data_IF_533549396369
#
_entry.id   IF_533549396369
#
_cell.length_a   1.000
_cell.length_b   1.000
_cell.length_c   1.000
_cell.angle_alpha   90.00
_cell.angle_beta   90.00
_cell.angle_gamma   90.00
#
_symmetry.space_group_name_H-M   'P 1'
#
loop_
_entity.id
_entity.type
_entity.pdbx_description
1 polymer ?
#
# COMPACT_ATOMS: atom_id res chain seq x y z
N UNK A 1 -50.19 -14.49 -36.48
CA UNK A 1 -49.72 -13.39 -35.88
C UNK A 1 -50.11 -12.07 -37.23
N UNK A 2 -50.93 -11.39 -36.77
CA UNK A 2 -50.85 -10.19 -38.16
C UNK A 2 -49.90 -9.21 -38.24
N UNK A 3 -48.79 -8.77 -39.39
CA UNK A 3 -47.58 -8.43 -39.68
C UNK A 3 -48.05 -6.93 -39.35
N UNK A 4 -47.71 -6.48 -38.35
CA UNK A 4 -47.05 -4.92 -37.36
C UNK A 4 -47.13 -3.69 -38.83
N UNK A 5 -48.27 -3.49 -39.37
CA UNK A 5 -47.41 -2.18 -40.41
C UNK A 5 -46.85 -0.81 -40.05
N UNK A 6 -45.42 -0.95 -40.10
CA UNK A 6 -44.86 -0.05 -39.58
C UNK A 6 -45.05 1.17 -40.34
N UNK A 7 -46.04 1.79 -40.03
CA UNK A 7 -45.70 3.13 -41.27
C UNK A 7 -45.10 4.21 -40.63
N UNK A 8 -44.11 3.87 -41.96
CA UNK A 8 -42.71 5.05 -41.68
C UNK A 8 -42.93 5.84 -43.00
N UNK A 9 -43.31 7.06 -42.61
CA UNK A 9 -43.57 7.99 -43.63
C UNK A 9 -42.35 8.26 -44.43
N UNK A 10 -42.58 8.00 -45.97
CA UNK A 10 -41.88 8.64 -46.67
C UNK A 10 -40.92 9.67 -46.97
N UNK A 11 -41.51 10.86 -46.64
CA UNK A 11 -41.34 11.82 -46.03
C UNK A 11 -39.82 11.75 -44.75
N UNK A 12 -40.45 11.36 -44.18
CA UNK A 12 -39.08 11.10 -42.72
C UNK A 12 -38.22 9.79 -42.86
N UNK A 13 -38.47 9.00 -43.82
CA UNK A 13 -37.10 7.79 -44.01
C UNK A 13 -36.69 8.86 -45.42
N UNK A 14 -37.22 9.46 -46.38
CA UNK A 14 -36.08 9.97 -46.86
C UNK A 14 -35.22 11.06 -46.41
N UNK A 15 -35.90 12.19 -45.56
CA UNK A 15 -34.93 12.70 -44.30
C UNK A 15 -33.58 11.83 -43.67
N UNK A 16 -33.60 10.72 -43.18
CA UNK A 16 -33.44 10.25 -42.13
C UNK A 16 -32.16 9.29 -43.11
N UNK A 17 -32.46 9.01 -44.11
CA UNK A 17 -31.98 8.53 -45.01
C UNK A 17 -30.80 9.34 -45.85
N UNK A 18 -31.55 10.02 -46.92
CA UNK A 18 -30.87 10.87 -48.20
C UNK A 18 -30.45 12.21 -47.26
N UNK A 19 -31.02 12.79 -46.43
CA UNK A 19 -30.54 14.35 -45.85
C UNK A 19 -29.10 13.53 -44.50
N UNK A 20 -30.47 13.18 -43.63
CA UNK A 20 -29.40 12.86 -42.25
C UNK A 20 -27.63 11.54 -42.67
N UNK A 21 -27.89 10.93 -43.71
CA UNK A 21 -26.94 9.90 -44.15
C UNK A 21 -27.31 8.71 -43.30
N UNK A 22 -28.29 8.74 -42.27
CA UNK A 22 -28.16 7.36 -41.22
C UNK A 22 -28.00 5.89 -41.87
N UNK A 23 -27.45 5.28 -41.44
CA UNK A 23 -27.38 3.71 -41.61
C UNK A 23 -28.75 3.01 -41.61
N UNK A 24 -29.12 2.28 -42.49
CA UNK A 24 -30.37 1.46 -42.38
C UNK A 24 -30.57 0.36 -41.04
N UNK A 25 -29.12 0.27 -40.60
CA UNK A 25 -29.37 -0.57 -39.18
C UNK A 25 -29.95 0.77 -38.34
N UNK A 26 -29.01 2.04 -37.75
CA UNK A 26 -29.46 3.03 -37.38
C UNK A 26 -30.87 3.65 -37.25
N UNK A 27 -31.35 3.23 -38.21
CA UNK A 27 -32.88 3.64 -38.72
C UNK A 27 -33.83 2.53 -38.27
N UNK A 28 -33.27 1.54 -38.31
CA UNK A 28 -34.12 0.12 -38.13
C UNK A 28 -34.14 0.34 -36.44
N UNK A 29 -33.44 0.75 -35.46
CA UNK A 29 -33.37 1.01 -34.33
C UNK A 29 -33.88 2.28 -33.53
N UNK A 30 -33.97 2.96 -34.72
CA UNK A 30 -34.98 4.02 -34.45
C UNK A 30 -36.38 4.14 -33.94
N UNK A 31 -37.24 2.75 -35.22
CA UNK A 31 -38.19 2.78 -35.35
C UNK A 31 -38.84 1.21 -34.67
N UNK A 32 -37.07 0.81 -33.81
CA UNK A 32 -37.47 -0.58 -33.30
C UNK A 32 -37.80 -1.45 -34.06
N UNK A 33 -37.74 -1.84 -35.47
CA UNK A 33 -37.95 -2.83 -36.27
C UNK A 33 -36.57 -3.42 -36.71
N UNK A 34 -36.80 -4.63 -37.80
CA UNK A 34 -36.07 -5.29 -38.78
C UNK A 34 -35.53 -4.40 -40.01
N UNK A 35 -34.61 -4.28 -39.85
CA UNK A 35 -33.98 -3.69 -41.28
C UNK A 35 -34.16 -4.21 -42.51
N UNK A 36 -35.03 -5.04 -42.76
CA UNK A 36 -35.52 -5.85 -43.59
C UNK A 36 -36.93 -5.17 -43.69
N UNK A 37 -37.65 -4.53 -42.83
CA UNK A 37 -38.28 -3.91 -42.72
C UNK A 37 -38.37 -2.15 -43.28
N UNK A 38 -37.22 -1.80 -43.22
CA UNK A 38 -37.00 -0.58 -43.52
C UNK A 38 -36.43 -0.53 -45.38
N UNK A 39 -35.91 -1.78 -45.59
CA UNK A 39 -35.10 -1.89 -46.93
C UNK A 39 -37.06 -2.27 -47.77
N UNK A 40 -37.48 -2.76 -47.41
CA UNK A 40 -39.10 -3.07 -48.17
C UNK A 40 -39.96 -1.45 -48.04
N UNK A 41 -39.75 -0.77 -47.20
CA UNK A 41 -40.36 0.58 -47.18
C UNK A 41 -39.41 1.25 -48.16
N UNK A 42 -38.27 1.32 -48.62
CA UNK A 42 -37.53 1.95 -49.36
C UNK A 42 -37.88 1.40 -50.47
N UNK A 43 -38.00 0.23 -51.10
CA UNK A 43 -38.51 -0.05 -52.28
C UNK A 43 -39.81 0.25 -52.61
N UNK A 44 -40.73 0.03 -51.86
CA UNK A 44 -42.07 0.82 -52.19
C UNK A 44 -42.49 2.22 -52.16
N UNK A 45 -41.14 2.70 -51.81
CA UNK A 45 -40.68 4.32 -51.96
C UNK A 45 -40.05 4.89 -52.82
N UNK A 46 -39.42 4.06 -53.54
CA UNK A 46 -38.41 4.40 -54.60
C UNK A 46 -37.35 4.89 -54.32
N UNK A 47 -36.92 4.73 -53.35
CA UNK A 47 -35.43 5.17 -52.52
C UNK A 47 -34.63 4.02 -53.00
N UNK A 48 -33.41 5.01 -53.78
CA UNK A 48 -32.01 4.18 -53.98
C UNK A 48 -31.61 3.71 -53.29
N UNK A 49 -30.96 2.61 -52.73
CA UNK A 49 -30.00 2.53 -51.85
C UNK A 49 -28.41 3.03 -52.27
N UNK A 50 -28.20 3.85 -51.44
CA UNK A 50 -26.85 4.01 -51.29
C UNK A 50 -25.70 2.97 -51.77
N UNK A 51 -24.75 3.62 -52.73
CA UNK A 51 -23.75 2.29 -52.84
C UNK A 51 -23.00 1.53 -51.69
N UNK A 52 -23.39 0.48 -50.99
CA UNK A 52 -22.47 0.21 -50.02
C UNK A 52 -21.01 -0.48 -50.11
N UNK A 53 -19.91 0.12 -50.85
CA UNK A 53 -18.94 -0.87 -51.05
C UNK A 53 -18.64 -1.10 -49.78
N UNK A 54 -17.48 -2.00 -49.49
CA UNK A 54 -16.79 -2.07 -48.12
C UNK A 54 -15.85 -1.56 -47.93
N UNK A 55 -15.80 -1.23 -47.21
CA UNK A 55 -15.09 0.22 -46.45
C UNK A 55 -13.98 0.14 -46.92
N UNK A 56 -12.77 0.09 -48.31
CA UNK A 56 -11.66 -0.13 -48.39
C UNK A 56 -10.88 0.10 -47.50
N UNK A 57 -10.36 -0.55 -47.36
CA UNK A 57 -8.90 -0.46 -46.23
C UNK A 57 -8.10 0.14 -47.19
N UNK A 58 -7.62 1.63 -47.16
CA UNK A 58 -6.50 2.14 -47.44
C UNK A 58 -5.07 1.52 -46.91
N UNK A 59 -5.02 0.21 -47.21
CA UNK A 59 -3.74 0.10 -47.21
C UNK A 59 -2.70 -0.52 -47.66
N UNK A 60 -1.41 0.48 -48.11
CA UNK A 60 -0.71 -0.28 -49.17
C UNK A 60 -0.32 -1.58 -49.25
N UNK A 61 0.19 -2.04 -50.48
CA UNK A 61 0.49 -3.47 -50.32
C UNK A 61 1.98 -3.49 -49.70
N UNK A 62 2.89 -2.31 -49.72
CA UNK A 62 4.48 -2.22 -49.01
C UNK A 62 3.70 -2.49 -47.24
N UNK A 63 2.90 -1.54 -46.66
CA UNK A 63 2.65 -1.79 -45.42
C UNK A 63 1.51 -3.03 -44.69
N UNK A 64 0.91 -3.15 -45.82
CA UNK A 64 0.28 -4.61 -45.32
C UNK A 64 1.79 -5.84 -45.15
N UNK A 65 2.61 -6.29 -46.60
CA UNK A 65 3.90 -6.57 -46.64
C UNK A 65 4.59 -6.68 -45.34
N UNK A 66 5.31 -5.61 -44.92
CA UNK A 66 6.03 -5.02 -43.68
C UNK A 66 5.34 -5.49 -42.74
N UNK A 67 3.45 -5.28 -42.33
CA UNK A 67 3.44 -5.73 -40.85
C UNK A 67 3.13 -6.93 -41.00
N UNK A 68 2.74 -7.99 -42.14
CA UNK A 68 2.36 -9.01 -42.03
C UNK A 68 3.64 -10.23 -42.05
N UNK A 69 4.47 -9.89 -42.71
CA UNK A 69 5.70 -10.78 -43.27
C UNK A 69 6.44 -10.03 -42.54
N UNK A 70 6.96 -8.75 -42.68
CA UNK A 70 8.13 -8.73 -41.69
C UNK A 70 7.66 -8.65 -40.12
N UNK A 71 6.89 -8.04 -39.94
CA UNK A 71 6.94 -7.77 -38.28
C UNK A 71 5.90 -8.74 -37.86
N UNK A 72 5.57 -10.19 -38.82
CA UNK A 72 4.90 -11.08 -38.82
C UNK A 72 3.45 -10.78 -37.73
N UNK A 73 2.48 -9.95 -37.31
CA UNK A 73 1.67 -8.90 -36.76
C UNK A 73 0.28 -9.90 -37.87
N UNK A 74 -0.84 -10.87 -36.85
CA UNK A 74 -1.77 -11.45 -37.39
C UNK A 74 -2.69 -10.45 -38.17
N UNK A 75 -3.44 -11.66 -39.05
CA UNK A 75 -4.77 -10.44 -39.69
C UNK A 75 -5.72 -9.51 -38.36
N UNK A 76 -5.69 -9.69 -37.50
CA UNK A 76 -6.52 -9.90 -36.81
C UNK A 76 -6.01 -8.05 -35.62
N UNK A 77 -4.42 -8.42 -35.57
CA UNK A 77 -4.07 -7.27 -35.14
C UNK A 77 -4.21 -6.55 -36.01
N UNK A 78 -3.53 -6.32 -37.37
CA UNK A 78 -3.66 -5.41 -38.35
C UNK A 78 -4.57 -5.07 -38.98
N UNK A 79 -5.75 -5.78 -38.23
CA UNK A 79 -7.66 -5.19 -38.54
C UNK A 79 -7.54 -4.29 -37.55
N UNK A 80 -6.87 -4.04 -35.94
CA UNK A 80 -7.34 -3.38 -35.25
C UNK A 80 -6.40 -2.26 -35.62
N UNK A 81 -5.27 -2.02 -35.92
CA UNK A 81 -4.68 -0.90 -36.60
C UNK A 81 -5.08 -0.02 -37.78
N UNK A 82 -5.61 -1.11 -38.42
CA UNK A 82 -6.17 -0.46 -40.19
C UNK A 82 -7.58 0.13 -39.24
N UNK A 83 -7.94 -0.51 -38.35
CA UNK A 83 -9.92 0.24 -37.46
C UNK A 83 -10.81 -0.50 -38.73
N UNK A 84 -10.51 -2.11 -39.17
CA UNK A 84 -11.18 -2.76 -40.33
C UNK A 84 -11.40 -3.72 -39.55
N UNK A 85 -12.28 -4.70 -39.91
CA UNK A 85 -12.53 -5.86 -39.95
C UNK A 85 -11.93 -6.78 -40.48
N UNK A 86 -11.13 -7.92 -39.69
CA UNK A 86 -10.42 -8.77 -39.81
C UNK A 86 -10.78 -9.89 -41.05
N UNK A 87 -12.29 -9.59 -41.87
CA UNK A 87 -11.82 -10.34 -42.95
C UNK A 87 -11.62 -9.02 -44.09
N UNK A 88 -11.81 -8.06 -44.19
CA UNK A 88 -11.33 -6.78 -45.06
C UNK A 88 -9.52 -6.65 -45.12
N UNK A 89 -9.33 -7.65 -44.19
CA UNK A 89 -7.34 -7.47 -44.03
C UNK A 89 -7.14 -8.81 -44.88
N UNK A 90 -7.94 -9.58 -44.40
CA UNK A 90 -7.66 -11.33 -45.49
C UNK A 90 -7.82 -10.82 -46.82
N UNK A 91 -9.16 -9.95 -47.71
CA UNK A 91 -9.71 -10.03 -49.06
C UNK A 91 -8.24 -9.01 -49.69
N UNK A 92 -7.28 -8.56 -48.92
CA UNK A 92 -6.55 -7.26 -48.97
C UNK A 92 -4.94 -8.49 -49.79
N UNK A 93 -4.93 -9.02 -48.67
CA UNK A 93 -3.32 -9.82 -48.34
C UNK A 93 -4.47 -11.25 -49.82
N UNK A 94 -5.06 -11.65 -50.03
CA UNK A 94 -5.34 -12.14 -51.53
C UNK A 94 -5.60 -11.33 -52.64
N UNK A 95 -6.14 -10.05 -52.87
CA UNK A 95 -5.89 -8.97 -53.62
C UNK A 95 -4.46 -8.60 -54.30
N UNK A 96 -3.48 -8.80 -53.60
CA UNK A 96 -2.39 -7.93 -53.53
C UNK A 96 -1.40 -9.83 -53.73
N UNK A 97 -1.77 -10.81 -53.62
CA UNK A 97 -0.80 -12.27 -53.64
C UNK A 97 -0.40 -12.21 -52.53
N UNK A 98 -0.49 -11.84 -51.62
CA UNK A 98 0.32 -12.23 -49.98
C UNK A 98 -0.43 -13.63 -49.65
N UNK A 99 0.77 -14.50 -49.52
CA UNK A 99 0.36 -15.51 -49.30
C UNK A 99 -0.30 -15.58 -47.74
N UNK A 100 -1.59 -15.73 -47.43
CA UNK A 100 -2.24 -16.04 -46.20
C UNK A 100 -1.44 -17.17 -45.56
N UNK A 101 -1.17 -16.76 -44.51
CA UNK A 101 -0.59 -17.80 -43.53
C UNK A 101 -1.38 -18.86 -42.64
N UNK A 102 -1.81 -19.88 -43.55
CA UNK A 102 -2.79 -20.99 -42.79
C UNK A 102 -2.26 -20.75 -41.53
N UNK A 103 -3.53 -21.39 -40.77
CA UNK A 103 -3.15 -22.16 -39.22
C UNK A 103 -2.09 -22.70 -39.38
N UNK A 104 -1.59 -23.18 -38.58
CA UNK A 104 -0.42 -23.80 -38.41
C UNK A 104 -1.09 -25.53 -38.57
N UNK A 105 -0.26 -26.73 -39.93
CA UNK A 105 -0.80 -27.99 -39.80
C UNK A 105 -1.26 -28.73 -38.43
N UNK A 106 -2.22 -29.35 -39.05
CA UNK A 106 -3.51 -29.82 -38.16
C UNK A 106 -2.30 -30.65 -37.42
N UNK A 107 -2.30 -30.64 -36.26
CA UNK A 107 -1.59 -31.06 -35.20
C UNK A 107 -1.83 -32.77 -34.99
N UNK A 108 -1.64 -33.60 -35.35
CA UNK A 108 -2.29 -35.26 -35.34
C UNK A 108 -1.63 -35.47 -34.11
N UNK A 109 -2.51 -36.04 -33.05
CA UNK A 109 -2.11 -36.64 -32.17
C UNK A 109 -2.28 -38.31 -32.24
N UNK A 110 -2.13 -39.29 -32.31
CA UNK A 110 -2.80 -40.24 -32.77
C UNK A 110 -3.51 -40.81 -31.07
N UNK A 111 -4.61 -41.74 -31.61
CA UNK A 111 -6.04 -41.54 -30.13
C UNK A 111 -4.88 -42.47 -29.15
N UNK A 112 -4.31 -43.61 -29.92
CA UNK A 112 -3.92 -44.78 -28.97
C UNK A 112 -2.75 -44.62 -28.35
N UNK A 113 -2.08 -43.41 -28.64
CA UNK A 113 -0.81 -42.94 -28.11
C UNK A 113 -1.37 -41.64 -27.29
N UNK A 114 -2.77 -40.99 -27.29
CA UNK A 114 -2.82 -40.07 -26.49
C UNK A 114 -3.39 -40.77 -25.45
N UNK A 115 -4.11 -41.80 -25.45
CA UNK A 115 -4.78 -42.89 -24.61
C UNK A 115 -4.04 -43.34 -23.75
N UNK A 116 -2.75 -44.12 -24.34
CA UNK A 116 -1.64 -44.37 -23.16
C UNK A 116 -0.75 -43.57 -22.37
N UNK A 117 -0.32 -42.51 -23.05
CA UNK A 117 0.26 -41.16 -22.55
C UNK A 117 -0.99 -40.65 -21.31
N UNK A 118 -1.99 -40.56 -21.37
CA UNK A 118 -3.24 -39.61 -20.39
C UNK A 118 -3.44 -41.23 -19.41
N UNK A 119 -3.94 -42.19 -20.06
CA UNK A 119 -4.57 -43.44 -18.93
C UNK A 119 -3.67 -43.93 -18.27
N UNK A 120 -2.40 -44.93 -19.05
CA UNK A 120 -1.18 -45.56 -18.78
C UNK A 120 -0.08 -44.89 -17.85
N UNK A 121 0.63 -43.72 -18.55
CA UNK A 121 1.42 -43.21 -18.37
C UNK A 121 1.16 -42.18 -17.06
N UNK A 122 0.15 -41.84 -17.27
CA UNK A 122 -0.88 -40.84 -15.84
C UNK A 122 -0.29 -39.65 -16.37
N UNK A 123 0.37 -38.99 -17.01
CA UNK A 123 0.80 -37.77 -17.80
C UNK A 123 -0.52 -36.73 -17.71
N UNK A 124 0.16 -35.51 -17.28
CA UNK A 124 -1.39 -34.39 -17.37
C UNK A 124 -1.63 -34.07 -18.82
N UNK A 125 -2.59 -33.61 -18.70
CA UNK A 125 -2.72 -32.79 -20.61
C UNK A 125 -2.01 -31.76 -20.95
N UNK A 126 -1.68 -31.29 -19.48
CA UNK A 126 -0.55 -29.73 -20.30
C UNK A 126 0.97 -30.90 -20.51
N UNK A 127 0.98 -31.78 -19.49
CA UNK A 127 3.10 -32.32 -19.75
C UNK A 127 2.49 -32.99 -21.40
N UNK A 128 1.34 -33.67 -21.75
CA UNK A 128 1.65 -34.39 -23.34
C UNK A 128 1.30 -33.06 -24.07
N UNK A 129 0.85 -32.12 -23.58
CA UNK A 129 0.94 -30.83 -24.57
C UNK A 129 2.41 -30.41 -25.15
N UNK A 130 3.19 -30.54 -24.04
CA UNK A 130 4.37 -30.36 -24.06
C UNK A 130 5.12 -31.36 -25.00
N UNK A 131 5.04 -32.61 -25.05
CA UNK A 131 5.76 -33.43 -25.80
C UNK A 131 5.22 -32.78 -27.25
N UNK A 132 3.40 -32.75 -27.44
CA UNK A 132 3.71 -32.58 -29.09
C UNK A 132 3.50 -30.68 -29.29
N UNK A 133 4.01 -30.26 -28.28
CA UNK A 133 4.52 -29.15 -29.06
C UNK A 133 3.23 -28.13 -29.23
N UNK A 134 2.30 -28.24 -28.31
CA UNK A 134 0.87 -27.61 -28.83
C UNK A 134 0.16 -27.04 -27.06
N UNK A 135 -0.67 -26.02 -26.68
CA UNK A 135 -1.18 -25.49 -25.97
C UNK A 135 -2.13 -26.92 -25.31
N UNK A 136 -2.13 -26.82 -23.63
CA UNK A 136 -2.86 -27.61 -23.07
C UNK A 136 -4.09 -28.05 -23.42
N UNK A 137 -4.52 -27.06 -23.69
CA UNK A 137 -6.69 -26.47 -24.64
C UNK A 137 -6.67 -27.68 -25.56
N UNK A 138 -5.47 -27.86 -26.16
CA UNK A 138 -5.39 -28.47 -27.74
C UNK A 138 -5.51 -30.37 -27.41
N UNK A 139 -4.80 -30.41 -25.86
CA UNK A 139 -4.50 -31.94 -25.73
C UNK A 139 -6.18 -32.48 -24.99
N UNK A 140 -6.60 -31.55 -24.52
CA UNK A 140 -8.22 -31.52 -24.00
C UNK A 140 -9.18 -31.83 -25.01
N UNK A 141 -8.91 -31.01 -26.32
CA UNK A 141 -9.64 -31.03 -27.14
C UNK A 141 -9.48 -32.74 -28.07
N UNK A 142 -9.08 -33.08 -28.25
CA UNK A 142 -8.01 -34.26 -28.26
C UNK A 142 -8.99 -35.19 -27.25
N UNK A 143 -8.46 -35.48 -26.40
CA UNK A 143 -9.08 -36.30 -24.93
C UNK A 143 -10.68 -36.40 -25.74
N UNK A 144 -11.53 -35.30 -25.05
CA UNK A 144 -12.73 -34.95 -25.54
C UNK A 144 -12.99 -35.41 -26.86
N UNK A 145 -12.70 -34.97 -28.23
CA UNK A 145 -13.07 -35.53 -29.58
C UNK A 145 -12.96 -37.36 -29.59
N UNK A 146 -11.95 -37.88 -28.94
CA UNK A 146 -11.70 -39.34 -28.67
C UNK A 146 -12.71 -39.75 -27.33
N UNK A 147 -13.35 -39.30 -26.53
CA UNK A 147 -14.29 -39.46 -25.65
C UNK A 147 -13.58 -40.40 -24.81
N UNK A 148 -12.10 -39.83 -24.62
CA UNK A 148 -11.48 -40.35 -23.16
C UNK A 148 -11.46 -40.13 -22.23
N UNK A 149 -12.33 -41.00 -20.97
CA UNK A 149 -12.44 -40.36 -20.35
C UNK A 149 -11.67 -39.32 -18.68
N UNK A 150 -11.69 -38.69 -18.82
CA UNK A 150 -10.84 -37.34 -18.32
C UNK A 150 -11.05 -37.51 -16.81
N UNK A 151 -10.02 -37.45 -15.98
CA UNK A 151 -10.11 -36.86 -14.48
C UNK A 151 -10.78 -36.36 -14.02
N UNK A 152 -11.42 -36.32 -13.08
CA UNK A 152 -12.46 -34.97 -12.45
C UNK A 152 -11.59 -34.54 -11.72
N UNK A 153 -11.91 -33.00 -11.92
CA UNK A 153 -11.63 -31.71 -10.87
C UNK A 153 -11.40 -32.33 -9.48
N UNK A 154 -10.46 -32.01 -8.59
CA UNK A 154 -9.85 -32.32 -7.48
C UNK A 154 -10.47 -30.73 -6.90
N UNK A 155 -11.76 -31.12 -5.71
CA UNK A 155 -12.66 -30.03 -5.30
C UNK A 155 -11.86 -30.14 -4.03
N UNK A 156 -11.70 -28.48 -3.76
CA UNK A 156 -11.13 -28.40 -1.74
C UNK A 156 -12.58 -28.16 -1.28
N UNK A 157 -12.90 -28.69 -0.58
CA UNK A 157 -13.64 -29.13 0.83
C UNK A 157 -12.60 -27.87 1.63
N UNK A 158 -13.58 -26.20 1.47
CA UNK A 158 -12.85 -25.11 2.47
C UNK A 158 -13.92 -24.55 3.06
N UNK A 159 -14.52 -24.40 4.26
CA UNK A 159 -15.95 -23.85 4.71
C UNK A 159 -15.68 -22.38 4.78
N UNK A 160 -16.28 -21.05 4.73
CA UNK A 160 -16.56 -19.95 4.50
C UNK A 160 -15.38 -19.19 6.32
N UNK A 161 -16.39 -20.00 7.53
CA UNK A 161 -15.27 -19.80 8.88
C UNK A 161 -13.76 -20.07 8.98
N UNK A 162 -13.91 -21.54 8.12
CA UNK A 162 -12.24 -21.63 8.15
C UNK A 162 -11.12 -20.83 7.43
N UNK A 163 -11.73 -20.16 6.25
CA UNK A 163 -11.12 -19.74 5.33
C UNK A 163 -11.33 -17.96 6.18
N UNK A 164 -11.93 -17.46 6.45
CA UNK A 164 -11.70 -16.51 7.17
C UNK A 164 -11.07 -16.43 8.03
N UNK A 165 -11.08 -17.71 9.34
CA UNK A 165 -10.15 -17.24 10.52
C UNK A 165 -8.58 -17.99 9.98
N UNK A 166 -8.30 -18.37 8.99
CA UNK A 166 -6.89 -18.22 8.38
C UNK A 166 -6.52 -17.46 7.44
N UNK A 167 -7.82 -16.22 6.79
CA UNK A 167 -7.25 -15.20 5.75
C UNK A 167 -7.08 -13.76 7.28
N UNK A 168 -8.27 -13.77 7.89
CA UNK A 168 -8.18 -12.41 8.67
C UNK A 168 -7.70 -12.50 10.06
N UNK A 169 -8.49 -13.45 10.61
CA UNK A 169 -7.45 -13.45 12.03
C UNK A 169 -5.74 -14.23 12.13
N UNK A 170 -5.57 -15.50 11.23
CA UNK A 170 -3.97 -15.61 11.25
C UNK A 170 -3.56 -14.88 10.43
N UNK A 171 -4.20 -13.90 9.48
CA UNK A 171 -3.38 -13.39 8.61
C UNK A 171 -2.03 -13.97 7.48
N UNK A 172 -2.50 -15.46 7.26
CA UNK A 172 -1.79 -16.12 6.42
C UNK A 172 -2.07 -15.96 4.90
N UNK A 173 -0.95 -15.77 3.73
CA UNK A 173 -0.72 -15.74 3.05
C UNK A 173 -1.96 -16.40 1.77
N UNK A 174 -2.11 -16.52 0.63
CA UNK A 174 -3.18 -17.44 -0.18
C UNK A 174 -2.24 -18.53 -0.76
N UNK A 175 -0.94 -18.56 -1.02
CA UNK A 175 0.05 -19.48 -1.26
C UNK A 175 0.32 -20.04 0.38
N UNK A 176 0.51 -19.89 1.25
CA UNK A 176 0.10 -20.74 2.68
C UNK A 176 -1.01 -21.63 2.42
N UNK A 177 -1.89 -20.68 2.60
CA UNK A 177 -3.11 -21.14 2.55
C UNK A 177 -3.47 -22.28 1.92
N UNK A 178 -2.91 -22.25 0.13
CA UNK A 178 -2.89 -22.94 -0.74
C UNK A 178 -2.32 -24.61 -0.49
N UNK A 179 -1.34 -24.67 0.20
CA UNK A 179 -0.20 -25.07 0.27
C UNK A 179 -0.89 -26.60 1.71
N UNK A 180 -1.22 -25.76 2.67
CA UNK A 180 -2.51 -26.52 3.43
C UNK A 180 -2.92 -27.12 2.89
N UNK A 181 -3.79 -26.30 2.27
CA UNK A 181 -5.07 -27.54 0.97
C UNK A 181 -4.65 -27.93 0.18
N UNK A 182 -3.39 -27.99 0.29
CA UNK A 182 -2.70 -28.99 -1.26
C UNK A 182 -3.30 -28.60 -2.98
N UNK A 183 -3.72 -27.26 -3.11
CA UNK A 183 -3.88 -26.56 -4.10
C UNK A 183 -3.35 -25.37 -4.49
N UNK A 184 -3.74 -24.85 -5.75
CA UNK A 184 -2.99 -23.78 -6.39
C UNK A 184 -3.90 -21.97 -5.44
N UNK A 185 -3.31 -21.14 -5.36
CA UNK A 185 -3.73 -19.76 -5.07
C UNK A 185 -5.11 -20.01 -5.27
N UNK A 186 -4.99 -19.87 -6.57
CA UNK A 186 -6.41 -19.16 -7.66
C UNK A 186 -7.31 -19.52 -6.83
N UNK A 187 -7.28 -21.14 -6.51
CA UNK A 187 -8.56 -21.84 -6.33
C UNK A 187 -9.13 -21.41 -4.73
N UNK A 188 -8.02 -21.17 -3.86
CA UNK A 188 -8.79 -20.42 -2.43
C UNK A 188 -8.94 -18.69 -2.87
N UNK A 189 -8.40 -18.19 -4.11
CA UNK A 189 -8.50 -17.12 -4.38
C UNK A 189 -10.22 -17.12 -4.86
N UNK A 190 -10.86 -17.77 -5.59
CA UNK A 190 -12.05 -18.36 -6.15
C UNK A 190 -13.35 -18.68 -4.99
N UNK A 191 -12.48 -19.53 -3.96
CA UNK A 191 -13.38 -19.85 -2.92
C UNK A 191 -13.63 -18.20 -2.54
N UNK A 192 -12.32 -17.66 -2.06
CA UNK A 192 -12.90 -16.28 -1.20
C UNK A 192 -13.87 -15.17 -1.82
N UNK A 193 -13.88 -15.08 -3.36
CA UNK A 193 -14.88 -14.32 -4.22
C UNK A 193 -16.20 -15.18 -3.89
N UNK A 194 -16.50 -16.45 -3.82
CA UNK A 194 -17.68 -17.43 -3.72
C UNK A 194 -18.31 -17.18 -2.41
N UNK A 195 -17.31 -16.55 -1.58
CA UNK A 195 -18.01 -16.50 0.06
C UNK A 195 -17.73 -14.97 0.43
N UNK A 196 -17.60 -13.89 -0.23
CA UNK A 196 -17.51 -12.74 -0.57
C UNK A 196 -16.70 -12.18 0.46
N UNK A 197 -15.77 -12.87 0.68
CA UNK A 197 -14.78 -12.47 2.17
C UNK A 197 -13.43 -11.43 1.55
N UNK A 198 -13.96 -10.31 2.20
CA UNK A 198 -13.04 -9.08 1.75
C UNK A 198 -11.46 -9.29 1.71
N UNK A 199 -10.91 -9.16 0.52
CA UNK A 199 -9.15 -8.64 0.64
C UNK A 199 -8.87 -8.10 1.36
N UNK A 200 -7.53 -8.37 2.25
CA UNK A 200 -6.91 -7.42 2.82
C UNK A 200 -6.39 -6.49 1.32
N UNK A 201 -6.29 -5.39 2.30
CA UNK A 201 -5.13 -3.78 1.70
C UNK A 201 -4.03 -4.45 0.91
N UNK A 202 -3.34 -3.41 0.18
CA UNK A 202 -2.14 -4.05 -0.42
C UNK A 202 -1.22 -3.51 1.06
N UNK A 203 -1.32 -2.60 2.09
CA UNK A 203 -0.53 -2.36 2.75
C UNK A 203 -0.60 -3.40 4.02
N UNK A 204 -1.69 -4.08 4.16
CA UNK A 204 -1.71 -5.57 5.17
C UNK A 204 -1.29 -7.15 4.47
N UNK A 205 -1.12 -6.57 3.34
CA UNK A 205 -0.48 -7.54 2.23
C UNK A 205 0.79 -7.64 2.36
N UNK A 206 1.38 -6.53 2.00
CA UNK A 206 2.85 -6.21 1.89
C UNK A 206 3.76 -6.25 3.45
N UNK A 207 3.07 -6.09 4.41
CA UNK A 207 3.19 -6.22 5.88
C UNK A 207 4.05 -7.40 6.38
N UNK A 208 5.32 -7.66 6.47
CA UNK A 208 6.29 -8.65 6.43
C UNK A 208 6.32 -8.71 8.31
N UNK A 209 6.00 -7.84 8.88
CA UNK A 209 6.35 -7.79 10.46
C UNK A 209 5.07 -7.40 10.96
N UNK A 210 4.29 -8.25 11.82
CA UNK A 210 3.33 -7.90 12.62
C UNK A 210 3.49 -6.49 13.60
N UNK A 211 2.67 -5.59 13.66
CA UNK A 211 2.60 -4.27 13.89
C UNK A 211 1.31 -4.26 14.83
N UNK A 212 1.66 -3.63 15.91
CA UNK A 212 0.29 -3.58 17.33
C UNK A 212 -0.06 -2.51 17.34
N UNK A 213 -1.41 -1.98 17.18
CA UNK A 213 -1.65 -0.90 17.58
C UNK A 213 -1.46 -0.27 18.77
N UNK A 214 -1.40 1.38 18.82
CA UNK A 214 -1.42 2.13 20.23
C UNK A 214 -2.23 1.41 21.43
N UNK A 215 -2.06 1.62 22.43
CA UNK A 215 -2.49 0.99 23.73
C UNK A 215 -3.71 2.04 23.98
N UNK A 216 -3.92 3.12 23.79
CA UNK A 216 -4.59 4.59 24.12
C UNK A 216 -4.31 4.88 25.17
N UNK A 217 -3.64 4.27 26.26
CA UNK A 217 -3.43 4.96 27.46
C UNK A 217 -2.37 6.48 27.07
N UNK A 218 -3.02 7.31 28.01
CA UNK A 218 -2.39 8.95 28.11
C UNK A 218 -1.47 8.95 28.64
N UNK A 219 -0.96 8.32 29.36
CA UNK A 219 0.34 8.45 30.15
C UNK A 219 1.70 8.16 29.21
N UNK A 220 1.48 6.77 29.06
CA UNK A 220 2.21 6.66 27.61
C UNK A 220 2.33 8.08 26.55
N UNK A 221 1.19 8.07 25.55
CA UNK A 221 1.01 8.48 24.86
C UNK A 221 1.80 10.28 25.22
N UNK A 222 1.80 10.54 26.00
CA UNK A 222 2.32 12.15 26.47
C UNK A 222 3.93 11.84 27.07
N UNK A 223 4.22 10.73 27.48
CA UNK A 223 5.49 9.91 27.18
C UNK A 223 6.29 10.35 25.92
N UNK A 224 5.64 9.77 24.82
CA UNK A 224 6.26 9.32 23.82
C UNK A 224 5.81 11.01 22.83
N UNK A 225 4.89 11.71 23.27
CA UNK A 225 4.73 13.14 22.87
C UNK A 225 6.08 14.22 23.53
N UNK A 226 5.88 13.73 24.82
CA UNK A 226 8.07 14.33 25.30
C UNK A 226 9.02 14.03 24.37
N UNK A 227 9.13 12.64 24.17
CA UNK A 227 10.29 12.03 23.53
C UNK A 227 10.37 12.78 22.24
N UNK A 228 9.19 12.73 21.43
CA UNK A 228 8.46 13.35 20.18
C UNK A 228 9.57 14.41 19.62
N UNK A 229 9.33 15.60 20.98
CA UNK A 229 9.43 16.74 21.08
C UNK A 229 11.02 17.31 20.76
N UNK A 230 11.92 16.72 21.45
CA UNK A 230 12.79 16.27 21.32
C UNK A 230 13.88 15.76 20.26
N UNK A 231 14.05 14.23 20.55
CA UNK A 231 15.19 13.59 20.28
C UNK A 231 14.50 12.85 18.98
N UNK A 232 13.53 12.17 18.61
CA UNK A 232 12.58 11.68 17.82
C UNK A 232 11.88 12.31 16.49
N UNK A 233 12.30 11.71 15.37
CA UNK A 233 12.36 12.57 14.09
C UNK A 233 11.28 11.36 13.56
N UNK A 234 9.89 11.71 13.21
CA UNK A 234 8.93 11.27 12.50
C UNK A 234 8.21 11.22 11.49
N UNK A 235 8.11 10.82 10.55
CA UNK A 235 7.74 10.89 9.49
C UNK A 235 6.16 9.75 8.98
N UNK A 236 5.30 10.48 8.10
CA UNK A 236 4.50 9.43 7.71
C UNK A 236 4.92 8.80 6.25
N UNK A 237 4.67 7.96 6.07
CA UNK A 237 4.98 6.67 4.75
C UNK A 237 3.49 5.70 4.13
N UNK A 238 2.68 6.31 3.36
CA UNK A 238 1.36 5.80 3.27
C UNK A 238 0.98 5.61 4.30
N UNK A 239 0.40 4.27 4.93
CA UNK A 239 -0.62 4.01 6.14
C UNK A 239 0.13 3.59 7.58
N UNK A 240 1.99 3.82 7.07
CA UNK A 240 2.43 3.84 8.29
C UNK A 240 3.12 4.91 9.02
N UNK A 241 3.85 4.98 9.79
CA UNK A 241 4.53 5.87 10.62
C UNK A 241 5.69 5.70 11.22
N UNK A 242 6.82 6.11 10.34
CA UNK A 242 8.07 5.71 10.72
C UNK A 242 8.67 6.98 11.20
N UNK A 243 9.27 6.16 12.49
CA UNK A 243 9.64 7.07 13.70
C UNK A 243 11.09 6.40 13.71
N UNK A 244 12.04 7.17 14.06
CA UNK A 244 13.84 7.27 14.15
C UNK A 244 14.58 8.64 15.06
N UNK A 245 16.01 7.87 15.25
CA UNK A 245 16.94 9.33 15.43
C UNK A 245 18.12 8.62 15.28
N UNK A 246 19.16 9.36 14.89
CA UNK A 246 20.51 9.29 14.62
C UNK A 246 21.23 8.80 16.04
N UNK A 247 21.89 8.22 16.71
CA UNK A 247 22.50 8.20 17.49
C UNK A 247 24.17 7.53 17.93
N UNK A 248 25.06 8.53 18.81
CA UNK A 248 26.47 7.79 19.18
C UNK A 248 25.99 6.66 20.57
N UNK A 249 24.96 7.02 21.16
CA UNK A 249 24.56 6.29 22.30
C UNK A 249 24.08 5.35 22.17
N UNK A 250 24.71 3.75 22.71
CA UNK A 250 23.72 2.72 23.01
C UNK A 250 23.06 2.97 23.63
N UNK A 251 22.32 3.71 25.16
CA UNK A 251 21.40 3.96 25.75
C UNK A 251 20.42 4.30 24.84
N UNK A 252 20.13 5.33 23.81
CA UNK A 252 19.48 5.73 23.10
C UNK A 252 18.54 4.91 21.81
N UNK A 253 19.63 4.23 21.74
CA UNK A 253 19.55 2.71 20.86
C UNK A 253 18.32 1.64 21.66
N UNK A 254 18.85 1.40 22.88
CA UNK A 254 17.48 1.00 24.08
C UNK A 254 16.58 1.21 24.70
N UNK A 255 16.58 2.65 24.52
CA UNK A 255 15.46 3.54 24.84
C UNK A 255 14.37 3.03 23.57
N UNK A 256 15.17 3.32 22.23
CA UNK A 256 13.90 3.27 21.22
C UNK A 256 13.11 1.63 21.13
N UNK A 257 14.13 1.06 21.44
CA UNK A 257 13.63 -0.63 21.48
C UNK A 257 13.20 -0.89 22.98
N UNK A 258 12.55 -0.12 23.67
CA UNK A 258 11.84 -0.30 25.20
C UNK A 258 11.03 0.42 24.51
N UNK A 259 10.83 1.51 24.17
CA UNK A 259 9.29 2.09 23.78
C UNK A 259 8.66 2.32 23.02
N UNK A 260 9.31 1.57 21.46
CA UNK A 260 8.45 1.07 20.16
C UNK A 260 8.60 -0.08 19.71
N UNK A 261 9.33 -1.02 20.82
CA UNK A 261 9.58 -2.48 20.01
C UNK A 261 8.38 -3.61 20.53
N UNK A 262 7.30 -3.34 21.64
CA UNK A 262 6.20 -3.55 21.39
C UNK A 262 5.59 -3.66 20.43
N UNK A 263 5.67 -2.66 19.43
CA UNK A 263 4.67 -2.20 18.50
C UNK A 263 4.80 -2.00 17.08
N UNK A 264 5.72 -2.66 16.47
CA UNK A 264 6.75 -2.71 15.42
C UNK A 264 8.04 -2.69 15.35
N UNK A 265 8.27 -3.51 14.51
CA UNK A 265 10.17 -3.83 14.13
C UNK A 265 10.93 -2.95 14.55
N UNK A 266 11.73 -3.12 15.17
CA UNK A 266 13.28 -2.06 15.38
C UNK A 266 14.21 -2.75 14.12
N UNK A 267 14.49 -1.30 13.34
CA UNK A 267 15.97 -1.71 12.52
C UNK A 267 16.77 -0.35 13.08
N UNK A 268 18.24 -1.07 13.55
CA UNK A 268 19.28 -0.27 13.72
C UNK A 268 19.91 -0.63 12.23
N UNK A 269 20.52 0.39 11.71
CA UNK A 269 21.67 0.79 10.51
C UNK A 269 23.13 0.62 11.09
N UNK A 270 23.79 0.25 9.91
CA UNK A 270 25.13 0.35 10.43
C UNK A 270 25.75 1.94 10.65
N UNK A 271 26.82 1.81 11.29
CA UNK A 271 27.91 2.87 11.84
C UNK A 271 28.19 4.11 10.52
N UNK A 272 27.74 5.19 11.09
CA UNK A 272 28.50 6.13 9.70
C UNK A 272 29.91 6.97 10.20
N UNK A 273 30.03 7.73 9.67
CA UNK A 273 31.83 8.05 9.08
C UNK A 273 32.01 8.13 10.52
N UNK A 274 30.82 8.92 11.40
CA UNK A 274 31.29 9.34 12.70
C UNK A 274 31.07 8.75 14.12
N UNK A 275 30.89 7.44 13.71
CA UNK A 275 29.97 6.03 14.21
C UNK A 275 28.73 6.64 15.21
N UNK A 276 28.10 7.45 14.21
CA UNK A 276 26.47 7.57 14.50
C UNK A 276 25.97 6.21 13.94
N UNK A 277 25.13 5.63 14.90
CA UNK A 277 23.64 4.77 14.38
C UNK A 277 22.63 5.34 14.02
N UNK A 278 21.67 4.72 13.32
CA UNK A 278 20.38 5.13 12.84
C UNK A 278 19.55 4.40 13.32
N UNK A 279 18.77 4.51 14.28
CA UNK A 279 17.75 3.59 14.91
C UNK A 279 16.49 4.00 14.58
N UNK A 280 15.48 3.42 14.14
CA UNK A 280 14.03 3.45 13.82
C UNK A 280 13.64 2.08 13.89
N UNK A 281 12.15 2.76 14.20
CA UNK A 281 10.76 1.93 13.67
C UNK A 281 9.60 1.95 12.92
N UNK A 282 9.09 1.08 12.10
CA UNK A 282 8.25 1.23 10.96
C UNK A 282 6.52 1.01 12.20
N UNK A 283 5.33 1.92 12.64
CA UNK A 283 4.61 1.63 13.53
C UNK A 283 3.37 1.81 12.27
N UNK A 284 2.18 1.27 12.78
CA UNK A 284 0.76 1.73 12.43
C UNK A 284 0.36 3.30 12.69
N UNK A 285 -1.01 3.28 11.62
CA UNK A 285 -1.49 5.11 11.71
C UNK A 285 -1.98 5.34 13.14
N UNK A 286 -2.03 4.40 14.03
CA UNK A 286 -2.54 4.41 15.49
C UNK A 286 -1.66 5.58 15.87
N UNK A 287 -0.80 5.53 15.95
CA UNK A 287 0.60 6.39 16.05
C UNK A 287 0.89 7.77 15.18
N UNK A 288 -0.49 8.36 14.99
CA UNK A 288 -0.49 9.83 14.11
C UNK A 288 -0.32 10.53 14.96
N UNK A 289 -0.73 10.90 16.10
CA UNK A 289 -0.66 11.43 17.34
C UNK A 289 1.33 12.16 17.39
N UNK A 290 2.09 11.58 16.85
CA UNK A 290 3.41 11.56 17.11
C UNK A 290 3.96 12.45 15.60
N UNK A 291 2.87 12.62 14.42
CA UNK A 291 3.29 13.74 13.57
C UNK A 291 3.37 15.15 13.81
N UNK A 292 2.20 15.64 14.35
CA UNK A 292 2.34 17.43 15.05
C UNK A 292 3.38 17.63 15.58
N UNK A 293 4.45 18.48 15.36
CA UNK A 293 5.31 18.93 16.24
C UNK A 293 5.05 20.17 16.88
N UNK A 294 4.75 19.99 18.39
CA UNK A 294 4.15 20.67 19.35
C UNK A 294 4.83 21.82 19.28
N UNK A 295 4.62 22.95 19.00
CA UNK A 295 5.59 24.58 19.79
C UNK A 295 5.18 24.56 21.31
N UNK A 296 3.64 24.11 21.77
CA UNK A 296 3.24 24.04 23.25
C UNK A 296 2.65 22.95 23.95
N UNK A 297 2.37 23.02 24.94
CA UNK A 297 2.49 21.06 25.38
C UNK A 297 1.00 21.39 25.31
N UNK A 298 0.28 20.25 24.81
CA UNK A 298 -1.00 19.89 24.26
C UNK A 298 -2.06 20.68 25.58
N UNK A 299 -2.84 20.90 25.75
CA UNK A 299 -3.79 21.37 27.35
C UNK A 299 -4.07 20.10 28.19
N UNK A 300 -4.69 18.92 27.03
CA UNK A 300 -4.77 17.64 28.01
C UNK A 300 -3.73 17.17 28.58
N UNK A 301 -2.46 17.15 28.65
CA UNK A 301 -1.51 17.02 29.09
C UNK A 301 -0.73 17.62 30.39
N UNK A 302 -1.27 19.39 29.95
CA UNK A 302 -1.19 20.49 31.19
C UNK A 302 -2.46 20.21 32.28
N UNK A 303 -3.53 19.40 31.66
CA UNK A 303 -4.55 19.74 32.69
C UNK A 303 -3.90 18.45 33.84
N UNK A 304 -3.90 17.08 33.30
CA UNK A 304 -3.70 15.51 34.22
C UNK A 304 -2.18 15.71 34.35
N UNK A 305 -1.88 15.94 35.92
CA UNK A 305 -0.91 15.70 37.09
C UNK A 305 -0.13 14.02 36.42
N UNK A 306 -0.40 13.09 36.34
CA UNK A 306 0.46 11.85 35.93
C UNK A 306 0.88 12.39 34.35
N UNK A 307 -0.22 12.40 33.22
CA UNK A 307 0.24 12.82 31.93
C UNK A 307 1.21 13.85 31.85
N UNK A 308 1.47 14.86 32.25
CA UNK A 308 2.36 16.37 32.54
C UNK A 308 3.76 14.89 32.97
N UNK A 309 3.72 14.66 33.89
CA UNK A 309 4.94 13.83 34.37
C UNK A 309 5.78 12.92 33.54
N UNK A 310 4.53 12.19 33.09
CA UNK A 310 5.19 11.43 32.09
C UNK A 310 5.81 12.06 30.87
N UNK A 311 5.39 13.28 30.16
CA UNK A 311 5.67 13.89 29.34
C UNK A 311 6.74 14.89 29.24
N UNK A 312 7.25 15.18 30.68
CA UNK A 312 8.41 15.21 31.61
C UNK A 312 9.35 14.33 31.37
N UNK A 313 9.12 13.40 31.67
CA UNK A 313 10.15 12.05 31.88
C UNK A 313 10.02 12.00 30.25
N UNK A 314 9.58 11.82 29.02
CA UNK A 314 9.70 11.66 27.87
C UNK A 314 10.69 12.73 26.81
N UNK A 315 10.34 13.90 27.34
CA UNK A 315 11.12 14.90 27.23
C UNK A 315 12.49 14.98 28.31
N UNK A 316 12.66 14.74 29.31
CA UNK A 316 13.82 14.44 29.71
C UNK A 316 14.74 13.57 29.35
N UNK A 317 14.29 12.46 28.92
CA UNK A 317 15.00 11.63 28.36
C UNK A 317 15.59 11.81 26.95
N UNK A 318 15.18 13.06 26.57
CA UNK A 318 15.53 13.80 25.14
C UNK A 318 16.66 14.39 25.36
N UNK A 319 16.03 15.43 26.13
CA UNK A 319 17.02 16.89 26.67
C UNK A 319 17.49 16.96 27.61
N UNK A 320 17.17 16.23 28.64
CA UNK A 320 17.28 16.36 30.38
C UNK A 320 18.83 16.42 30.44
N UNK A 321 19.05 16.71 31.73
CA UNK A 321 20.62 16.66 32.31
C UNK A 321 20.57 16.79 33.64
N UNK A 322 20.94 15.91 34.17
CA UNK A 322 21.07 15.40 36.01
C UNK A 322 22.63 15.51 36.12
N UNK A 323 22.72 16.18 36.69
CA UNK A 323 24.58 16.61 36.81
C UNK A 323 24.53 16.93 38.68
N UNK A 324 25.77 17.70 38.80
CA UNK A 324 26.24 18.15 39.65
C UNK A 324 26.98 19.71 39.70
N UNK A 325 26.83 20.53 40.53
CA UNK A 325 27.42 21.49 40.74
C UNK A 325 28.05 21.47 41.89
N UNK A 326 29.11 22.42 42.22
CA UNK A 326 29.80 22.37 43.86
C UNK A 326 29.41 21.02 44.55
N UNK A 327 29.17 19.90 43.99
CA UNK A 327 28.95 19.14 44.79
C UNK A 327 27.29 18.80 44.59
N UNK A 328 26.18 19.92 44.99
CA UNK A 328 25.01 19.61 44.90
C UNK A 328 24.02 19.13 43.51
N UNK A 329 23.60 18.54 43.61
CA UNK A 329 22.46 17.63 42.28
C UNK A 329 21.77 19.27 42.34
N UNK A 330 21.74 19.06 40.37
CA UNK A 330 21.13 19.96 39.57
C UNK A 330 20.23 18.76 38.78
N UNK A 331 18.72 19.53 38.29
CA UNK A 331 18.44 19.18 37.25
C UNK A 331 18.12 20.61 36.06
N UNK A 332 18.21 19.88 34.77
CA UNK A 332 18.57 21.08 33.99
C UNK A 332 17.92 20.55 32.48
N UNK A 333 16.95 21.40 31.59
CA UNK A 333 16.77 21.09 30.53
C UNK A 333 17.33 22.04 30.10
N UNK A 334 17.69 21.73 28.30
CA UNK A 334 18.21 22.92 27.35
C UNK A 334 17.89 22.77 26.07
N UNK A 335 16.93 23.40 25.83
CA UNK A 335 16.45 23.06 24.15
C UNK A 335 16.28 25.03 23.17
N UNK A 336 15.74 24.57 22.26
CA UNK A 336 15.43 25.88 21.62
C UNK A 336 13.98 25.56 21.41
N UNK A 337 13.16 24.92 21.95
CA UNK A 337 11.69 24.83 22.30
C UNK A 337 11.39 26.05 23.96
N UNK A 338 11.70 27.08 23.04
CA UNK A 338 11.51 28.38 24.19
C UNK A 338 9.93 28.06 25.05
N UNK A 339 9.04 27.87 24.37
CA UNK A 339 7.42 27.74 24.28
C UNK A 339 7.17 26.58 25.29
N UNK A 340 7.66 25.60 24.70
CA UNK A 340 7.42 24.32 25.67
C UNK A 340 8.22 24.00 26.72
N UNK A 341 9.47 24.72 27.16
CA UNK A 341 9.80 25.18 28.43
C UNK A 341 9.61 25.82 29.40
N UNK A 342 8.58 27.34 28.82
CA UNK A 342 8.25 27.91 29.47
C UNK A 342 6.88 27.43 30.39
N UNK A 343 6.10 26.76 29.51
CA UNK A 343 4.66 25.78 30.07
C UNK A 343 5.49 24.95 31.05
N UNK A 344 6.54 24.08 30.64
CA UNK A 344 7.24 22.91 31.80
C UNK A 344 7.47 23.82 33.21
N UNK A 345 7.75 24.87 32.71
CA UNK A 345 8.36 26.01 34.17
C UNK A 345 7.05 26.26 35.17
N UNK A 346 5.94 26.92 34.39
CA UNK A 346 4.58 27.19 35.12
C UNK A 346 4.10 25.96 35.67
N UNK A 347 4.09 25.09 34.83
CA UNK A 347 3.05 23.88 35.51
C UNK A 347 4.16 23.71 36.50
N UNK A 348 5.50 23.54 36.60
CA UNK A 348 6.44 22.79 37.67
C UNK A 348 5.98 23.45 39.54
N UNK A 349 6.33 24.97 38.96
CA UNK A 349 6.17 26.03 39.95
C UNK A 349 4.10 25.72 40.76
N UNK A 350 3.13 25.13 39.41
CA UNK A 350 2.12 24.81 40.12
C UNK A 350 2.02 23.29 40.81
N UNK A 351 3.17 22.51 41.29
CA UNK A 351 3.24 21.67 41.73
C UNK A 351 4.16 22.07 43.14
N UNK A 352 4.48 23.15 42.97
CA UNK A 352 5.45 23.68 44.27
C UNK A 352 6.55 23.05 44.32
N UNK A 353 7.01 22.95 42.73
CA UNK A 353 8.77 23.37 42.35
C UNK A 353 9.15 23.79 41.66
N UNK A 354 9.85 24.51 42.63
CA UNK A 354 10.35 26.08 41.99
C UNK A 354 11.91 25.80 40.89
N UNK A 355 11.45 26.29 40.45
CA UNK A 355 11.84 26.22 38.73
C UNK A 355 12.32 27.28 38.11
N UNK A 356 13.75 27.66 37.84
CA UNK A 356 14.18 28.86 36.99
C UNK A 356 13.84 28.90 35.46
N UNK A 357 13.46 29.31 34.87
CA UNK A 357 13.41 29.59 33.21
C UNK A 357 13.96 30.73 32.98
N UNK A 358 14.91 30.72 31.54
CA UNK A 358 15.54 31.53 31.43
C UNK A 358 16.82 31.14 29.97
N UNK A 359 17.25 32.22 29.10
CA UNK A 359 18.16 32.34 28.83
C UNK A 359 18.96 31.92 28.78
N UNK A 360 19.91 30.77 28.31
CA UNK A 360 20.91 29.80 28.33
C UNK A 360 22.00 30.26 27.68
N UNK A 361 21.53 30.65 26.18
CA UNK A 361 22.11 31.10 25.25
C UNK A 361 22.21 31.81 24.56
N UNK A 362 22.48 33.06 24.12
CA UNK A 362 22.02 33.63 22.67
C UNK A 362 22.39 33.08 21.22
N UNK A 363 21.52 33.33 19.85
CA UNK A 363 21.99 33.30 19.11
C UNK A 363 23.42 34.34 18.74
N UNK A 364 24.19 33.57 17.58
CA UNK A 364 25.33 34.22 17.25
C UNK A 364 26.00 33.42 17.24
N UNK A 365 27.74 33.72 17.00
CA UNK A 365 28.97 32.91 17.03
C UNK A 365 29.25 33.49 18.39
N UNK A 366 29.32 32.64 19.01
CA UNK A 366 30.37 32.35 20.61
C UNK A 366 31.47 32.81 20.51
N UNK A 367 32.26 33.29 21.53
CA UNK A 367 33.78 33.32 22.09
C UNK A 367 34.56 32.40 21.20
N UNK A 368 34.27 30.94 21.28
CA UNK A 368 34.97 30.06 20.47
C UNK A 368 34.62 30.02 19.00
N UNK A 369 34.09 30.73 18.19
CA UNK A 369 33.83 30.75 16.83
C UNK A 369 32.42 29.39 16.48
N UNK A 370 31.54 29.25 17.56
CA UNK A 370 30.87 27.90 17.54
C UNK A 370 29.17 29.16 17.30
N UNK A 371 29.22 29.03 15.40
CA UNK A 371 27.97 29.62 15.30
C UNK A 371 26.37 29.04 15.77
N UNK A 372 25.37 30.14 16.41
CA UNK A 372 24.21 29.48 16.53
C UNK A 372 23.30 30.44 16.07
N UNK A 373 22.07 29.76 14.89
CA UNK A 373 20.92 30.19 14.28
C UNK A 373 20.00 30.39 15.46
N UNK A 374 19.79 29.95 16.35
CA UNK A 374 18.70 30.34 17.60
C UNK A 374 18.77 30.28 18.70
N UNK A 375 18.24 31.17 19.55
CA UNK A 375 18.32 31.23 20.97
C UNK A 375 18.00 29.73 21.90
N UNK A 376 18.86 29.41 22.94
CA UNK A 376 18.91 28.40 23.89
C UNK A 376 18.40 28.77 25.01
N UNK A 377 17.31 27.67 25.55
CA UNK A 377 16.78 28.50 26.75
C UNK A 377 16.95 27.48 28.15
N UNK A 378 16.73 27.59 28.85
CA UNK A 378 16.53 26.38 30.23
C UNK A 378 15.68 26.36 31.31
N UNK A 379 15.28 25.30 31.65
CA UNK A 379 14.58 25.52 32.90
C UNK A 379 15.66 24.39 33.84
N UNK A 380 15.29 25.28 34.83
CA UNK A 380 16.88 24.73 36.09
C UNK A 380 15.64 24.52 37.70
N UNK A 381 15.74 23.18 38.23
CA UNK A 381 15.39 23.44 39.61
C UNK A 381 16.87 22.74 40.58
N UNK A 382 17.21 24.01 41.24
CA UNK A 382 18.50 23.38 41.96
C UNK A 382 17.96 23.04 43.75
N UNK A 383 16.80 23.79 43.64
CA UNK A 383 16.53 23.70 45.71
C UNK A 383 16.14 22.73 45.90
N UNK A 384 17.03 22.33 47.20
CA UNK A 384 16.60 20.55 47.23
C UNK A 384 14.96 19.96 47.58
N UNK A 385 14.22 20.55 47.78
CA UNK A 385 13.21 20.16 48.06
C UNK A 385 11.88 19.87 47.10
N UNK A 386 12.51 20.74 45.78
CA UNK A 386 12.10 20.84 44.69
C UNK A 386 12.87 19.71 43.86
N UNK A 387 14.13 19.47 44.08
CA UNK A 387 14.76 18.45 43.25
C UNK A 387 14.17 17.06 44.17
N UNK A 388 13.91 16.90 45.44
CA UNK A 388 13.64 15.30 46.20
C UNK A 388 11.88 15.25 45.29
N UNK A 389 11.09 16.14 45.53
CA UNK A 389 9.37 16.22 44.86
C UNK A 389 9.99 15.68 43.61
N UNK A 390 10.64 16.41 42.22
CA UNK A 390 11.01 16.16 41.31
C UNK A 390 11.16 14.88 40.48
N UNK A 391 12.38 14.34 41.39
CA UNK A 391 12.62 13.31 41.51
C UNK A 391 12.08 12.02 41.92
N UNK A 392 11.38 12.48 42.37
CA UNK A 392 10.23 11.28 42.62
C UNK A 392 9.13 11.13 42.34
N UNK A 393 8.65 11.93 41.35
CA UNK A 393 7.91 11.96 40.04
C UNK A 393 8.20 11.37 38.75
N UNK A 394 9.45 12.00 38.75
CA UNK A 394 10.41 11.53 37.15
C UNK A 394 11.12 10.31 37.35
N UNK A 395 11.24 9.43 38.97
CA UNK A 395 11.71 7.96 38.78
C UNK A 395 11.15 6.81 38.34
N UNK A 396 9.79 6.69 38.20
CA UNK A 396 9.37 5.50 37.78
C UNK A 396 8.76 5.82 36.34
N UNK A 397 9.25 6.69 35.59
CA UNK A 397 8.66 7.50 34.78
C UNK A 397 9.59 7.53 33.45
N UNK A 398 10.85 8.08 33.74
CA UNK A 398 12.18 7.79 33.63
C UNK A 398 12.65 6.33 32.39
N UNK A 399 12.90 6.26 31.50
CA UNK A 399 13.35 5.11 30.61
C UNK A 399 14.66 5.07 30.27
N UNK A 400 15.73 6.33 29.98
CA UNK A 400 16.64 6.35 29.48
C UNK A 400 17.90 5.76 30.74
N UNK A 401 18.29 4.90 30.29
CA UNK A 401 19.92 3.97 31.54
C UNK A 401 20.28 4.76 32.51
N UNK A 402 21.34 5.81 31.21
CA UNK A 402 21.76 7.43 31.76
C UNK A 402 21.46 7.86 32.48
N UNK A 403 20.00 8.88 32.06
CA UNK A 403 19.27 9.54 32.53
C UNK A 403 18.59 8.80 33.90
N UNK A 404 17.92 7.41 34.06
CA UNK A 404 17.73 6.99 35.50
C UNK A 404 18.94 6.86 36.34
N UNK A 405 20.18 6.24 36.04
CA UNK A 405 21.49 6.22 36.82
C UNK A 405 21.84 7.62 37.38
N UNK A 406 21.93 8.80 37.03
CA UNK A 406 22.01 10.27 37.17
C UNK A 406 21.19 10.58 38.01
N UNK A 407 19.64 10.08 37.69
CA UNK A 407 18.16 10.61 38.48
C UNK A 407 18.51 10.24 39.91
N UNK A 408 19.21 8.77 39.98
CA UNK A 408 18.86 8.18 41.12
C UNK A 408 20.60 8.89 41.93
N UNK A 409 21.39 9.34 41.38
CA UNK A 409 22.91 9.43 42.22
C UNK A 409 22.18 11.06 42.76
N UNK A 410 21.75 12.00 41.73
CA UNK A 410 20.83 12.91 42.15
C UNK A 410 19.88 12.92 43.49
N UNK A 411 19.47 11.84 43.58
CA UNK A 411 18.16 11.64 44.36
C UNK A 411 19.07 11.35 46.11
N UNK A 412 20.18 10.46 45.68
CA UNK A 412 20.87 10.01 47.06
C UNK A 412 21.70 11.44 47.43
N UNK A 413 22.14 12.31 46.46
CA UNK A 413 22.75 13.03 47.21
C UNK A 413 22.00 14.48 47.74
N UNK A 414 20.61 14.37 47.21
CA UNK A 414 19.65 15.63 47.70
C UNK A 414 19.18 14.93 49.10
N UNK A 415 19.14 13.42 49.66
CA UNK A 415 18.68 12.41 50.72
C UNK A 415 20.23 13.23 51.49
N UNK A 416 20.66 12.76 51.33
CA UNK A 416 22.39 13.15 52.02
C UNK A 416 22.20 13.93 52.69
N UNK A 417 21.89 15.15 51.75
CA UNK A 417 21.53 16.78 52.74
C UNK A 417 20.60 17.10 53.38
N UNK A 418 19.70 16.23 53.65
CA UNK A 418 18.21 16.36 54.39
C UNK A 418 18.36 15.82 55.63
N UNK A 419 19.44 14.99 56.00
CA UNK A 419 19.99 14.63 56.78
C UNK A 419 21.23 15.95 57.38
#
# INVERSE_FOLDING_TARGET
MAKKKYVILKKKLKNLYCKQKLSIFKIAKIFNCTTGTIINRMREYGIKRRHSGPKRISISEKSLYELYIKKGFSSKKIAKICHCEQTAVLNRLRKYGISIRHPKEKLDIPKEELKKLYTKQKLSAYKIAKIYLCGSGTSYRYLRLYKIKTRPLKRIQITKNQLEKLYLKKKLSLSKIANIHKCCPAVILDKMRRYKIPRRTISETSTRHIKSDFSGKLDEKAYMIGFRIGDLGVRKDYNLINIGCGTTKEDQVELIKTVFGPFGPIYVGNKDKRGAVHVGCSLNSSFSFLLPKYNLIPKWILRNKKNFFSFLAGYTDAEGNIGFCGRRAKFRIRSYDKEVLRDINKKLNRFNIKSLFRLDKKSGIDKRGVSRHKDSWAVIVNERKSLLKLFNYLKPLIKHKKRKKDLLNGLKNVIFRLK
#
